data_IF_751662515335
#
_entry.id   IF_751662515335
#
_cell.length_a   1.000
_cell.length_b   1.000
_cell.length_c   1.000
_cell.angle_alpha   90.00
_cell.angle_beta   90.00
_cell.angle_gamma   90.00
#
_symmetry.space_group_name_H-M   'P 1'
#
loop_
_entity.id
_entity.type
_entity.pdbx_description
1 polymer ?
#
# COMPACT_ATOMS: atom_id res chain seq x y z
N UNK A 1 13.67 -30.56 10.42
CA UNK A 1 13.61 -29.89 11.39
C UNK A 1 14.37 -28.67 11.30
N UNK A 2 15.61 -28.41 11.60
CA UNK A 2 16.54 -27.58 11.51
C UNK A 2 16.49 -26.41 10.19
N UNK A 3 16.12 -27.55 8.78
CA UNK A 3 15.91 -27.01 7.53
C UNK A 3 14.47 -26.11 7.27
N UNK A 4 13.68 -26.32 7.86
CA UNK A 4 12.05 -25.71 7.91
C UNK A 4 12.39 -25.04 8.75
N UNK A 5 13.10 -24.78 10.09
CA UNK A 5 13.23 -23.31 10.82
C UNK A 5 13.51 -22.42 10.26
N UNK A 6 15.00 -22.82 9.07
CA UNK A 6 15.95 -21.62 8.75
C UNK A 6 14.72 -21.09 7.48
N UNK A 7 13.88 -22.28 6.70
CA UNK A 7 13.01 -20.94 6.01
C UNK A 7 11.86 -20.52 6.40
N UNK A 8 11.48 -21.07 7.78
CA UNK A 8 10.31 -20.03 8.28
C UNK A 8 11.10 -18.82 8.49
N UNK A 9 12.36 -18.61 8.90
CA UNK A 9 13.15 -17.27 9.67
C UNK A 9 13.07 -16.44 8.37
N UNK A 10 13.94 -17.36 7.46
CA UNK A 10 14.18 -15.95 6.24
C UNK A 10 12.52 -15.54 5.35
N UNK A 11 11.21 -16.41 5.56
CA UNK A 11 10.46 -15.59 4.88
C UNK A 11 9.63 -14.96 5.63
N UNK A 12 9.83 -15.06 7.22
CA UNK A 12 9.35 -14.00 8.09
C UNK A 12 10.17 -12.45 8.43
N UNK A 13 11.62 -12.85 8.07
CA UNK A 13 12.67 -11.55 7.75
C UNK A 13 12.16 -10.64 6.18
N UNK A 14 11.77 -11.46 5.52
CA UNK A 14 11.79 -11.19 3.86
C UNK A 14 10.43 -10.18 3.71
N UNK A 15 8.74 -10.94 4.87
CA UNK A 15 8.00 -10.11 5.27
C UNK A 15 7.84 -9.37 5.89
N UNK A 16 8.46 -9.05 6.58
CA UNK A 16 8.89 -7.47 7.84
C UNK A 16 9.51 -6.46 6.90
N UNK A 17 10.55 -6.61 5.63
CA UNK A 17 11.13 -6.05 5.15
C UNK A 17 10.48 -5.65 4.26
N UNK A 18 9.38 -6.12 3.70
CA UNK A 18 8.56 -5.65 2.46
C UNK A 18 7.25 -4.89 3.21
N UNK A 19 6.78 -5.05 4.34
CA UNK A 19 6.07 -4.30 5.46
C UNK A 19 6.31 -2.76 5.55
N UNK A 20 7.74 -3.05 5.85
CA UNK A 20 8.63 -1.71 6.22
C UNK A 20 9.05 -0.29 4.64
N UNK A 21 8.91 -1.75 3.94
CA UNK A 21 8.98 -0.65 3.11
C UNK A 21 8.14 -0.40 1.86
N UNK A 22 6.84 -0.78 2.27
CA UNK A 22 5.82 -0.20 2.04
C UNK A 22 5.50 0.82 2.48
N UNK A 23 5.82 1.03 4.18
CA UNK A 23 5.63 2.00 4.68
C UNK A 23 6.72 3.39 4.35
N UNK A 24 7.32 2.92 3.99
CA UNK A 24 8.42 4.00 3.90
C UNK A 24 7.88 4.60 2.38
N UNK A 25 7.71 4.06 1.62
CA UNK A 25 7.07 4.36 0.06
C UNK A 25 5.81 4.98 0.08
N UNK A 26 4.79 4.87 1.02
CA UNK A 26 3.76 5.24 1.53
C UNK A 26 3.77 6.71 1.95
N UNK A 27 4.61 6.91 3.03
CA UNK A 27 5.47 7.95 3.45
C UNK A 27 5.61 9.00 2.60
N UNK A 28 6.55 8.73 1.70
CA UNK A 28 6.97 9.07 0.62
C UNK A 28 6.10 9.58 -0.31
N UNK A 29 5.69 9.07 -0.93
CA UNK A 29 4.29 9.48 -1.70
C UNK A 29 3.82 10.12 -1.24
N UNK A 30 3.02 10.55 -0.02
CA UNK A 30 2.26 11.59 0.60
C UNK A 30 2.81 12.67 0.54
N UNK A 31 4.51 12.68 1.09
CA UNK A 31 5.21 13.88 1.32
C UNK A 31 4.95 14.13 0.04
N UNK A 32 5.24 14.49 -1.01
CA UNK A 32 5.08 14.02 -2.21
C UNK A 32 3.85 14.93 -3.09
N UNK A 33 3.21 14.19 -3.15
CA UNK A 33 1.42 14.79 -3.20
C UNK A 33 1.71 15.99 -2.55
N UNK A 34 1.35 16.14 -1.35
CA UNK A 34 0.79 17.35 -0.37
C UNK A 34 1.91 18.14 0.00
N UNK A 35 3.40 17.99 -1.18
CA UNK A 35 3.91 18.77 -1.36
C UNK A 35 4.10 19.98 -2.77
N UNK A 36 2.61 19.44 -3.58
CA UNK A 36 2.51 20.37 -4.24
C UNK A 36 1.23 21.31 -4.07
N UNK A 37 0.92 21.15 -2.94
CA UNK A 37 -0.23 22.42 -2.41
C UNK A 37 0.77 23.27 -1.74
N UNK A 38 1.91 23.24 -1.54
CA UNK A 38 2.72 24.03 -1.12
C UNK A 38 2.91 25.63 -2.23
N UNK A 39 2.69 25.31 -3.67
CA UNK A 39 2.98 26.43 -4.67
C UNK A 39 1.47 26.14 -5.62
N UNK A 40 0.94 27.59 -5.66
CA UNK A 40 -0.38 28.05 -6.23
C UNK A 40 -0.22 28.28 -7.32
N UNK A 41 -0.94 27.48 -8.00
CA UNK A 41 -1.31 27.67 -9.57
C UNK A 41 -0.46 26.24 -10.35
N UNK A 42 0.79 26.38 -9.80
CA UNK A 42 1.39 25.20 -10.56
C UNK A 42 1.15 23.53 -10.31
N UNK A 43 0.45 23.81 -8.48
CA UNK A 43 0.20 22.40 -8.11
C UNK A 43 -1.35 21.37 -8.56
N UNK A 44 -1.72 22.60 -9.46
CA UNK A 44 -2.98 21.46 -9.72
C UNK A 44 -2.64 20.88 -10.96
N UNK A 45 -1.76 21.46 -11.58
CA UNK A 45 -1.11 21.06 -13.09
C UNK A 45 -0.41 19.58 -12.98
N UNK A 46 0.40 20.27 -11.72
CA UNK A 46 1.02 19.00 -11.62
C UNK A 46 0.23 17.75 -11.32
N UNK A 47 -0.78 17.66 -10.51
CA UNK A 47 -1.51 16.96 -9.51
C UNK A 47 -2.69 16.00 -10.90
N UNK A 48 -3.22 16.52 -12.40
CA UNK A 48 -3.16 16.14 -13.60
C UNK A 48 -2.08 14.89 -14.11
N UNK A 49 -0.71 15.10 -13.91
CA UNK A 49 -0.23 13.95 -14.52
C UNK A 49 0.39 13.53 -13.00
N UNK A 50 -0.11 13.61 -11.51
CA UNK A 50 0.80 12.70 -10.84
C UNK A 50 -0.16 11.95 -10.53
N UNK A 51 -2.09 12.45 -9.98
CA UNK A 51 -3.21 11.76 -9.95
C UNK A 51 -3.13 10.33 -11.03
N UNK A 52 -2.75 10.43 -11.90
CA UNK A 52 -3.07 8.97 -12.34
C UNK A 52 -1.45 7.69 -12.22
N UNK A 53 -0.39 8.75 -12.13
CA UNK A 53 0.84 7.92 -11.28
C UNK A 53 0.86 7.33 -10.10
N UNK A 54 0.19 8.30 -9.12
CA UNK A 54 -0.49 7.58 -7.51
C UNK A 54 -0.88 6.90 -7.86
N UNK A 55 -2.37 6.51 -8.60
CA UNK A 55 -3.30 5.60 -8.76
C UNK A 55 -2.69 4.53 -9.22
N UNK A 56 -1.48 4.54 -9.86
CA UNK A 56 -1.24 2.89 -10.52
C UNK A 56 0.07 2.67 -9.16
N UNK A 57 0.65 3.53 -8.59
CA UNK A 57 1.49 3.05 -7.49
C UNK A 57 0.97 2.60 -6.36
N UNK A 58 -0.45 3.24 -5.97
CA UNK A 58 -0.96 2.42 -5.06
C UNK A 58 -1.33 0.79 -5.19
N UNK A 59 -2.17 0.44 -6.95
CA UNK A 59 -2.57 -0.51 -7.70
C UNK A 59 -0.90 -1.66 -7.22
N UNK A 60 0.09 -1.36 -7.52
CA UNK A 60 1.03 -1.78 -7.76
C UNK A 60 1.36 -2.34 -6.46
N UNK A 61 1.91 -1.28 -5.25
CA UNK A 61 1.86 -1.57 -3.61
C UNK A 61 1.11 -2.60 -3.08
N UNK A 62 -0.39 -2.44 -3.45
CA UNK A 62 -1.35 -3.06 -2.96
C UNK A 62 -2.37 -4.44 -4.11
N UNK A 63 -1.82 -5.23 -3.76
CA UNK A 63 -2.67 -6.17 -4.46
C UNK A 63 -3.33 -6.75 -4.41
N UNK A 64 -4.85 -6.44 -4.96
CA UNK A 64 -6.38 -7.30 -4.69
C UNK A 64 -7.46 -6.32 -5.36
N UNK A 65 -8.35 -6.43 -4.86
CA UNK A 65 -9.62 -5.05 -4.90
C UNK A 65 -9.51 -4.32 -4.00
N UNK A 66 -9.05 -4.09 -2.84
CA UNK A 66 -8.26 -3.16 -1.69
C UNK A 66 -7.69 -2.16 -2.32
N UNK A 67 -6.46 -2.73 -3.08
CA UNK A 67 -5.15 -2.15 -3.54
C UNK A 67 -5.93 -0.98 -4.84
N UNK A 68 -7.02 -1.66 -5.42
CA UNK A 68 -7.62 -0.98 -6.90
C UNK A 68 -8.67 0.15 -6.25
N UNK A 69 -9.36 -0.26 -5.45
CA UNK A 69 -10.28 0.55 -4.52
C UNK A 69 -9.81 1.54 -3.98
N UNK A 70 -8.15 2.03 -3.02
CA UNK A 70 -7.16 2.66 -2.70
C UNK A 70 -6.99 3.65 -3.86
N UNK A 71 -6.68 2.86 -5.09
CA UNK A 71 -6.28 3.49 -5.98
C UNK A 71 -6.90 4.63 -6.87
N UNK A 72 -8.20 4.47 -6.66
CA UNK A 72 -9.42 5.41 -7.67
C UNK A 72 -9.58 6.24 -5.81
N UNK A 73 -9.29 6.32 -4.91
CA UNK A 73 -9.54 7.07 -3.85
C UNK A 73 -8.26 8.03 -3.99
N UNK A 74 -7.20 7.41 -3.65
CA UNK A 74 -5.81 8.43 -4.16
C UNK A 74 -5.85 9.21 -5.50
N UNK A 75 -6.59 8.79 -6.83
CA UNK A 75 -6.96 9.25 -7.77
C UNK A 75 -7.66 10.85 -8.11
N UNK A 76 -8.87 10.33 -6.91
CA UNK A 76 -9.88 11.44 -6.97
C UNK A 76 -9.52 12.39 -5.90
N UNK A 77 -8.48 12.10 -4.68
CA UNK A 77 -7.97 12.79 -3.82
C UNK A 77 -7.07 13.95 -4.77
N UNK A 78 -5.89 13.42 -5.56
CA UNK A 78 -4.84 14.31 -6.18
C UNK A 78 -5.21 15.15 -6.90
N UNK A 79 -6.65 14.93 -7.92
CA UNK A 79 -7.60 15.15 -9.07
C UNK A 79 -8.27 16.11 -8.25
N UNK A 80 -8.31 16.26 -7.07
CA UNK A 80 -9.54 17.44 -6.55
C UNK A 80 -8.75 18.50 -6.28
N UNK A 81 -8.40 19.34 -6.14
CA UNK A 81 -8.06 20.72 -5.22
C UNK A 81 -8.45 20.93 -4.19
N UNK A 82 -7.75 20.95 -2.65
CA UNK A 82 -7.66 20.88 -1.62
C UNK A 82 -8.13 20.11 -0.97
N UNK A 83 -8.51 18.73 -1.65
CA UNK A 83 -8.73 17.77 -0.96
C UNK A 83 -7.08 16.93 -0.64
N UNK A 84 -6.00 16.99 -1.36
CA UNK A 84 -4.81 16.65 -0.90
C UNK A 84 -4.20 16.96 0.24
N UNK A 85 -4.89 16.51 1.54
CA UNK A 85 -4.70 16.62 2.90
C UNK A 85 -4.93 15.42 3.98
N UNK A 86 -5.23 14.18 2.71
CA UNK A 86 -5.34 13.02 3.65
C UNK A 86 -4.00 12.06 3.46
N UNK A 87 -3.04 11.54 4.09
CA UNK A 87 -1.96 10.65 3.56
C UNK A 87 -2.50 8.81 3.19
N UNK A 88 -2.95 8.99 2.16
CA UNK A 88 -3.94 8.38 1.91
C UNK A 88 -2.72 6.60 1.52
N UNK A 89 -1.97 7.00 1.23
CA UNK A 89 -0.67 5.75 1.19
C UNK A 89 -0.44 4.91 2.44
N UNK A 90 0.03 6.11 3.91
CA UNK A 90 -0.01 5.66 4.83
C UNK A 90 -1.04 5.05 5.39
N UNK A 91 -2.72 5.93 5.12
CA UNK A 91 -3.62 5.27 5.63
C UNK A 91 -3.66 3.83 5.31
N UNK A 92 -3.81 3.65 4.25
CA UNK A 92 -3.77 2.15 3.17
C UNK A 92 -2.79 1.27 4.04
N UNK A 93 -1.98 1.86 4.08
CA UNK A 93 -0.40 0.89 5.08
C UNK A 93 -1.48 0.40 6.21
N UNK A 94 -1.80 1.15 7.02
CA UNK A 94 -2.21 1.01 8.09
C UNK A 94 -3.73 0.48 8.29
N UNK A 95 -4.29 0.33 7.49
CA UNK A 95 -4.99 -0.66 7.42
C UNK A 95 -4.74 -2.40 6.82
N UNK A 96 -3.66 -1.97 5.95
CA UNK A 96 -3.24 -3.69 5.38
C UNK A 96 -2.40 -4.20 6.16
N UNK A 97 -1.93 -3.46 7.54
CA UNK A 97 -1.12 -4.13 8.38
C UNK A 97 -1.34 -4.44 9.73
N UNK A 98 -2.15 -2.82 10.25
CA UNK A 98 -2.33 -2.99 11.22
C UNK A 98 -4.03 -3.48 11.84
N UNK A 99 -5.08 -3.05 10.95
CA UNK A 99 -6.47 -3.09 11.21
C UNK A 99 -6.89 -4.34 10.51
N UNK A 100 -6.67 -5.11 8.99
CA UNK A 100 -6.68 -5.78 8.82
C UNK A 100 -6.09 -7.20 9.49
N UNK A 101 -7.37 -7.76 9.75
CA UNK A 101 -6.80 -9.47 10.38
C UNK A 101 -6.52 -10.24 9.80
N UNK A 102 -5.46 -10.45 9.15
CA UNK A 102 -5.06 -11.67 8.46
C UNK A 102 -5.93 -12.90 8.71
N UNK A 103 -6.27 -13.29 7.53
CA UNK A 103 -6.93 -14.36 7.12
C UNK A 103 -5.99 -15.98 8.01
N UNK A 104 -6.43 -16.43 8.44
CA UNK A 104 -5.34 -17.54 9.54
C UNK A 104 -5.75 -18.92 8.39
N UNK A 105 -4.32 -18.82 7.84
CA UNK A 105 -4.76 -20.02 6.78
C UNK A 105 -4.69 -21.39 7.38
N UNK A 106 -5.55 -21.87 6.90
CA UNK A 106 -6.54 -22.93 7.96
C UNK A 106 -6.07 -24.40 7.12
N UNK A 107 -4.93 -25.11 7.63
CA UNK A 107 -4.40 -26.45 7.42
C UNK A 107 -5.92 -27.01 7.31
N UNK A 108 -5.66 -27.34 5.61
CA UNK A 108 -6.50 -28.88 5.45
C UNK A 108 -5.70 -29.95 5.25
N UNK A 109 -6.74 -30.96 6.87
CA UNK A 109 -5.82 -32.14 6.72
C UNK A 109 -6.18 -33.07 5.46
N UNK A 110 -5.54 -33.27 4.59
CA UNK A 110 -6.08 -33.73 3.11
C UNK A 110 -5.50 -35.45 3.91
N UNK A 111 -7.34 -36.10 4.35
CA UNK A 111 -6.97 -37.80 4.28
C UNK A 111 -6.85 -38.09 3.34
N UNK A 112 -5.56 -38.97 2.60
CA UNK A 112 -5.46 -39.69 1.42
C UNK A 112 -6.15 -41.12 2.09
N UNK A 113 -7.65 -41.16 1.65
CA UNK A 113 -7.70 -42.37 1.44
C UNK A 113 -7.36 -43.65 0.61
N UNK A 114 -6.36 -44.62 1.22
CA UNK A 114 -5.95 -45.83 0.56
C UNK A 114 -7.10 -46.61 -0.03
#
# INVERSE_FOLDING_TARGET
MFFDLNIKIQTQQNMKNEKYKLLRLGIIFDLLGMATMAIPVVGPVLDILWAPFAAKKMSDMYKGTEGKVASVFVFLEEILPFTDVFPTFTLMWLYTFVWKKQPKLQTIEVRINE
#
